data_IF_964792800245
#
_entry.id   IF_964792800245
#
_cell.length_a   1.000
_cell.length_b   1.000
_cell.length_c   1.000
_cell.angle_alpha   90.00
_cell.angle_beta   90.00
_cell.angle_gamma   90.00
#
_symmetry.space_group_name_H-M   'P 1'
#
loop_
_entity.id
_entity.type
_entity.pdbx_description
1 polymer ?
#
# COMPACT_ATOMS: atom_id res chain seq x y z
N UNK A 1 48.29 24.87 4.08
CA UNK A 1 48.62 23.90 4.90
C UNK A 1 47.32 24.30 6.05
N UNK A 2 46.13 24.45 5.58
CA UNK A 2 45.04 24.41 6.16
C UNK A 2 44.25 23.52 7.27
N UNK A 3 44.91 23.69 8.16
CA UNK A 3 43.56 22.72 9.51
C UNK A 3 42.17 23.15 9.50
N UNK A 4 41.49 22.55 9.95
CA UNK A 4 39.82 22.45 10.46
C UNK A 4 38.94 22.22 9.48
N UNK A 5 38.56 21.04 9.57
CA UNK A 5 37.40 20.03 8.88
C UNK A 5 36.91 19.86 10.07
N UNK A 6 36.08 20.69 10.60
CA UNK A 6 35.13 20.73 11.84
C UNK A 6 34.10 20.55 11.47
N UNK A 7 33.60 18.92 10.95
CA UNK A 7 32.13 18.50 11.20
C UNK A 7 31.80 17.40 11.83
N UNK A 8 31.90 17.39 13.05
CA UNK A 8 31.79 16.03 13.85
C UNK A 8 29.95 16.63 14.05
N UNK A 9 29.14 15.61 13.28
CA UNK A 9 28.22 14.63 14.21
C UNK A 9 27.45 15.71 15.12
N UNK A 10 26.53 15.82 14.61
CA UNK A 10 25.08 15.55 15.60
C UNK A 10 24.10 15.77 15.03
N UNK A 11 23.42 14.71 14.03
CA UNK A 11 21.71 14.83 14.10
C UNK A 11 21.51 13.65 15.52
N UNK A 12 21.47 14.11 16.66
CA UNK A 12 20.85 12.86 17.63
C UNK A 12 19.51 13.18 17.26
N UNK A 13 18.77 12.76 17.73
CA UNK A 13 17.14 12.96 17.97
C UNK A 13 16.54 12.46 16.91
N UNK A 14 16.66 11.65 16.46
CA UNK A 14 15.36 10.21 16.37
C UNK A 14 15.87 8.52 16.44
N UNK A 15 15.55 8.09 17.41
CA UNK A 15 15.41 6.63 17.85
C UNK A 15 14.80 5.89 16.00
N UNK A 16 15.54 5.41 15.24
CA UNK A 16 15.36 4.35 14.53
C UNK A 16 15.93 2.99 15.28
N UNK A 17 15.29 2.50 15.34
CA UNK A 17 15.68 1.08 16.04
C UNK A 17 15.99 -0.07 14.67
N UNK A 18 16.97 0.34 14.07
CA UNK A 18 17.92 -1.01 13.69
C UNK A 18 19.04 0.10 12.83
N UNK A 19 20.44 -1.28 12.99
CA UNK A 19 21.43 -0.60 12.21
C UNK A 19 21.80 -0.98 10.67
N UNK A 20 20.54 -1.55 10.44
CA UNK A 20 20.26 -1.95 9.10
C UNK A 20 19.64 -0.34 7.73
N UNK A 21 18.81 0.14 8.80
CA UNK A 21 18.05 1.46 7.61
C UNK A 21 19.14 2.22 7.95
N UNK A 22 20.44 2.43 8.20
CA UNK A 22 21.47 3.48 8.22
C UNK A 22 22.01 3.62 7.06
N UNK A 23 22.55 1.86 6.62
CA UNK A 23 23.34 1.55 5.62
C UNK A 23 22.49 1.44 4.14
N UNK A 24 21.20 1.26 4.55
CA UNK A 24 20.58 0.67 3.29
C UNK A 24 19.66 1.99 2.67
N UNK A 25 19.86 3.46 3.11
CA UNK A 25 19.25 4.40 3.19
C UNK A 25 20.33 4.85 1.82
N UNK A 26 21.51 5.07 2.57
CA UNK A 26 22.75 5.93 2.44
C UNK A 26 23.51 5.00 1.29
N UNK A 27 22.92 3.77 0.59
CA UNK A 27 23.89 2.87 -0.19
C UNK A 27 22.39 3.34 -1.63
N UNK A 28 21.05 3.45 -1.22
CA UNK A 28 20.76 3.53 -1.94
C UNK A 28 20.43 5.18 -2.73
N UNK A 29 20.70 6.61 -1.61
CA UNK A 29 20.72 7.61 -1.80
C UNK A 29 22.03 7.59 -2.98
N UNK A 30 23.19 7.21 -2.47
CA UNK A 30 24.53 6.90 -3.05
C UNK A 30 24.33 6.56 -4.92
N UNK A 31 23.79 5.50 -4.61
CA UNK A 31 23.64 4.13 -5.97
C UNK A 31 22.70 5.40 -6.82
N UNK A 32 21.41 6.07 -6.58
CA UNK A 32 20.49 6.59 -7.50
C UNK A 32 21.09 7.94 -7.92
N UNK A 33 21.85 8.51 -6.68
CA UNK A 33 23.09 10.17 -7.26
C UNK A 33 23.98 9.81 -8.13
N UNK A 34 24.55 8.21 -8.43
CA UNK A 34 24.75 7.72 -9.30
C UNK A 34 24.70 7.89 -10.68
N UNK A 35 23.59 6.81 -10.87
CA UNK A 35 22.50 6.59 -11.81
C UNK A 35 22.20 8.14 -12.57
N UNK A 36 21.64 8.88 -11.72
CA UNK A 36 21.13 10.24 -11.99
C UNK A 36 22.22 10.90 -12.94
N UNK A 37 23.46 11.03 -11.92
CA UNK A 37 24.60 11.77 -12.55
C UNK A 37 25.22 11.55 -13.39
N UNK A 38 25.44 10.07 -13.85
CA UNK A 38 25.56 9.50 -15.11
C UNK A 38 24.49 9.75 -16.38
N UNK A 39 23.18 9.88 -16.28
CA UNK A 39 22.37 10.18 -17.40
C UNK A 39 22.02 11.70 -17.69
N UNK A 40 22.53 12.50 -16.62
CA UNK A 40 22.63 14.28 -16.77
C UNK A 40 23.95 14.23 -17.62
N UNK A 41 25.22 13.76 -17.08
CA UNK A 41 26.24 13.47 -18.39
C UNK A 41 26.26 13.06 -19.38
N UNK A 42 25.77 12.00 -19.65
CA UNK A 42 25.52 11.28 -21.21
C UNK A 42 24.55 11.90 -22.08
N UNK A 43 23.31 12.24 -21.41
CA UNK A 43 21.89 12.71 -22.17
C UNK A 43 21.49 13.70 -22.03
N UNK A 44 22.27 15.09 -21.03
CA UNK A 44 22.06 16.33 -20.53
C UNK A 44 22.18 17.48 -21.42
N UNK A 45 23.36 17.24 -22.21
CA UNK A 45 23.95 17.76 -23.24
C UNK A 45 22.87 17.79 -24.63
N UNK A 46 22.55 16.40 -24.79
CA UNK A 46 22.09 16.21 -26.11
C UNK A 46 20.80 16.82 -25.71
N UNK A 47 20.01 16.87 -24.55
CA UNK A 47 18.39 17.61 -24.80
C UNK A 47 18.98 19.13 -24.74
N UNK A 48 20.01 19.49 -23.80
CA UNK A 48 20.27 20.63 -23.78
C UNK A 48 20.56 21.51 -25.53
N UNK A 49 20.93 20.76 -26.49
CA UNK A 49 21.37 21.08 -27.40
C UNK A 49 19.95 21.01 -28.52
N UNK A 50 18.89 20.12 -28.01
CA UNK A 50 18.00 20.06 -28.89
C UNK A 50 17.04 21.24 -28.79
N UNK A 51 17.27 21.41 -27.32
CA UNK A 51 16.49 22.66 -26.90
C UNK A 51 16.73 23.83 -27.25
N UNK A 52 18.29 24.39 -27.64
CA UNK A 52 18.66 25.35 -28.24
C UNK A 52 18.99 25.28 -29.49
N UNK A 53 18.65 24.49 -30.74
CA UNK A 53 18.38 23.96 -31.68
C UNK A 53 16.78 24.29 -32.05
N UNK A 54 16.11 24.26 -31.44
CA UNK A 54 14.83 24.24 -31.38
C UNK A 54 14.70 25.87 -31.29
N UNK A 55 15.02 26.20 -30.24
CA UNK A 55 15.29 28.11 -30.07
C UNK A 55 15.82 28.91 -31.40
N UNK A 56 16.77 28.05 -31.94
CA UNK A 56 17.51 28.91 -33.07
C UNK A 56 16.66 28.72 -34.50
N UNK A 57 16.10 27.34 -34.46
CA UNK A 57 14.84 27.24 -35.64
C UNK A 57 13.82 28.69 -35.33
N UNK A 58 13.76 28.97 -34.11
CA UNK A 58 12.38 30.05 -34.08
C UNK A 58 11.42 29.37 -34.29
N UNK A 59 11.21 28.14 -34.28
CA UNK A 59 9.58 27.40 -34.03
C UNK A 59 9.22 28.07 -33.02
N UNK A 60 8.16 28.94 -33.07
CA UNK A 60 7.21 29.59 -32.53
C UNK A 60 6.05 28.66 -32.19
N UNK A 61 6.14 28.06 -30.60
CA UNK A 61 5.29 26.96 -30.18
C UNK A 61 3.66 28.02 -30.47
N UNK A 62 3.23 28.42 -31.49
CA UNK A 62 2.06 28.96 -31.62
C UNK A 62 1.30 27.80 -32.05
N UNK A 63 0.22 27.71 -30.64
CA UNK A 63 -1.18 26.93 -30.74
C UNK A 63 -1.48 27.19 -32.42
N UNK A 64 -1.46 25.91 -32.51
CA UNK A 64 -2.35 25.95 -34.34
C UNK A 64 -3.29 26.50 -34.37
N UNK A 65 -3.83 27.29 -35.06
CA UNK A 65 -5.16 28.37 -34.87
C UNK A 65 -6.17 27.14 -35.28
N UNK A 66 -7.36 26.86 -35.16
CA UNK A 66 -8.09 25.21 -36.01
C UNK A 66 -7.96 24.12 -35.41
N UNK A 67 -7.22 23.81 -34.24
CA UNK A 67 -7.21 22.63 -33.18
C UNK A 67 -8.21 22.68 -32.73
N UNK A 68 -9.35 21.76 -33.30
CA UNK A 68 -10.67 21.30 -32.73
C UNK A 68 -10.62 21.02 -31.46
N UNK A 69 -11.25 21.43 -30.26
CA UNK A 69 -10.93 21.17 -28.80
C UNK A 69 -10.98 19.29 -29.02
N UNK A 70 -10.52 18.71 -28.04
CA UNK A 70 -10.17 17.13 -28.09
C UNK A 70 -11.32 17.55 -27.21
N UNK A 71 -12.23 16.43 -27.09
CA UNK A 71 -13.83 16.24 -26.28
C UNK A 71 -12.72 15.24 -25.28
N UNK A 72 -13.74 15.26 -23.87
CA UNK A 72 -12.92 14.54 -22.67
C UNK A 72 -13.22 13.26 -23.22
N UNK A 73 -11.94 11.98 -22.78
CA UNK A 73 -12.60 10.96 -22.89
C UNK A 73 -13.90 10.49 -21.85
N UNK A 74 -14.61 10.06 -23.32
CA UNK A 74 -16.07 9.48 -22.43
C UNK A 74 -16.09 8.25 -21.05
N UNK A 75 -16.75 8.82 -20.07
CA UNK A 75 -16.31 7.90 -18.68
C UNK A 75 -17.38 6.71 -18.85
N UNK A 76 -16.23 5.85 -18.58
CA UNK A 76 -16.96 4.35 -18.97
C UNK A 76 -17.11 3.95 -17.15
N UNK A 77 -18.26 3.73 -16.71
CA UNK A 77 -18.31 2.07 -15.22
C UNK A 77 -16.96 1.53 -15.40
N UNK A 78 -16.14 1.61 -14.57
CA UNK A 78 -14.73 0.45 -14.49
C UNK A 78 -15.63 -0.75 -13.99
N UNK A 79 -15.35 -1.86 -14.10
CA UNK A 79 -15.90 -3.22 -13.67
C UNK A 79 -14.63 -2.74 -11.76
N UNK A 80 -15.42 -3.00 -10.49
CA UNK A 80 -14.83 -2.96 -9.49
C UNK A 80 -14.41 -4.11 -8.99
N UNK A 81 -13.14 -3.80 -8.20
CA UNK A 81 -12.41 -4.94 -6.93
C UNK A 81 -13.57 -6.38 -7.20
N UNK A 82 -13.08 -7.38 -7.67
CA UNK A 82 -13.50 -8.60 -7.67
C UNK A 82 -13.56 -9.07 -6.40
N UNK A 83 -14.55 -9.27 -5.68
CA UNK A 83 -14.65 -9.80 -4.35
C UNK A 83 -13.74 -11.13 -3.86
N UNK A 84 -13.20 -10.71 -3.15
CA UNK A 84 -12.62 -11.91 -2.34
C UNK A 84 -12.96 -13.31 -2.19
N UNK A 85 -14.12 -13.45 -1.97
CA UNK A 85 -15.04 -14.69 -1.89
C UNK A 85 -16.01 -14.58 -2.65
N UNK A 86 -16.04 -14.91 -4.28
CA UNK A 86 -17.21 -15.39 -4.73
C UNK A 86 -18.53 -16.16 -4.18
N UNK A 87 -19.90 -15.78 -4.64
CA UNK A 87 -20.78 -16.66 -3.91
C UNK A 87 -20.47 -18.24 -4.74
N UNK A 88 -20.45 -18.89 -4.18
CA UNK A 88 -20.53 -20.34 -4.82
C UNK A 88 -21.71 -21.47 -5.45
N UNK A 89 -21.33 -21.43 -6.39
CA UNK A 89 -22.43 -22.65 -7.18
C UNK A 89 -22.84 -23.65 -6.26
N UNK A 90 -24.17 -23.85 -6.58
CA UNK A 90 -25.19 -25.38 -5.74
C UNK A 90 -24.18 -26.40 -6.02
N UNK A 91 -23.28 -26.81 -6.05
CA UNK A 91 -22.84 -27.92 -6.65
C UNK A 91 -21.11 -27.93 -6.70
N UNK A 92 -20.61 -26.71 -6.42
CA UNK A 92 -19.79 -26.67 -5.63
C UNK A 92 -19.12 -26.67 -4.25
N UNK A 93 -18.62 -28.22 -4.12
CA UNK A 93 -17.80 -28.24 -2.47
C UNK A 93 -17.84 -27.03 -1.86
N UNK A 94 -18.19 -27.36 -0.56
CA UNK A 94 -18.06 -26.19 0.39
C UNK A 94 -16.43 -26.62 1.10
N UNK A 95 -15.74 -25.39 1.40
CA UNK A 95 -14.88 -25.46 1.86
C UNK A 95 -14.63 -26.33 3.00
N UNK A 96 -14.24 -27.47 3.43
CA UNK A 96 -14.13 -28.35 4.41
C UNK A 96 -12.71 -27.29 5.25
N UNK A 97 -13.39 -26.91 6.42
CA UNK A 97 -12.62 -26.68 7.41
C UNK A 97 -11.54 -27.21 8.49
N UNK A 98 -10.58 -28.23 7.51
CA UNK A 98 -9.88 -29.42 8.43
C UNK A 98 -9.52 -29.54 9.59
N UNK A 99 -9.04 -27.82 10.05
CA UNK A 99 -8.93 -27.89 11.66
C UNK A 99 -9.99 -27.23 12.55
N UNK A 100 -11.27 -26.95 12.00
CA UNK A 100 -12.38 -26.79 13.07
C UNK A 100 -13.65 -27.71 12.95
N UNK A 101 -13.78 -29.02 14.00
CA UNK A 101 -14.54 -29.16 14.10
C UNK A 101 -16.23 -28.57 14.55
N UNK A 102 -16.87 -29.08 13.55
CA UNK A 102 -18.04 -28.57 13.35
C UNK A 102 -19.27 -28.59 14.82
N UNK A 103 -19.88 -27.64 15.25
CA UNK A 103 -20.36 -27.93 15.98
C UNK A 103 -21.89 -28.85 16.69
N UNK A 104 -21.90 -29.69 15.11
CA UNK A 104 -23.19 -30.79 14.69
C UNK A 104 -23.16 -31.53 15.51
N UNK A 105 -24.14 -32.24 16.72
CA UNK A 105 -24.09 -33.04 17.57
C UNK A 105 -23.58 -32.59 19.22
N UNK A 106 -22.87 -31.09 19.52
CA UNK A 106 -22.84 -31.22 20.54
C UNK A 106 -24.12 -30.20 21.17
N UNK A 107 -23.94 -31.10 22.70
CA UNK A 107 -25.39 -30.80 23.43
C UNK A 107 -25.07 -29.32 24.00
N UNK A 108 -25.47 -28.49 23.84
CA UNK A 108 -25.44 -27.08 24.58
C UNK A 108 -26.11 -27.18 25.79
N UNK A 109 -25.29 -27.53 26.77
CA UNK A 109 -25.61 -26.95 28.20
C UNK A 109 -25.42 -25.41 29.18
N UNK A 110 -26.39 -25.22 29.83
CA UNK A 110 -26.63 -24.18 30.63
C UNK A 110 -25.41 -24.33 31.77
N UNK A 111 -24.80 -23.30 31.97
CA UNK A 111 -23.78 -23.40 32.66
C UNK A 111 -24.77 -22.71 34.24
N UNK A 112 -25.84 -22.07 34.14
CA UNK A 112 -26.46 -22.04 35.30
C UNK A 112 -27.67 -22.55 35.54
N UNK A 113 -28.40 -23.40 34.92
CA UNK A 113 -28.98 -23.81 35.38
C UNK A 113 -28.85 -25.86 35.62
N UNK A 114 -27.91 -26.12 34.31
CA UNK A 114 -27.75 -27.37 34.23
C UNK A 114 -28.31 -27.87 32.93
N UNK A 115 -29.61 -27.11 32.24
CA UNK A 115 -30.32 -27.62 31.43
C UNK A 115 -29.69 -27.15 29.93
N UNK A 116 -30.37 -28.27 29.25
CA UNK A 116 -30.12 -28.47 27.73
C UNK A 116 -30.38 -27.47 26.94
N UNK A 117 -30.24 -27.84 25.66
CA UNK A 117 -30.72 -26.88 24.47
C UNK A 117 -30.65 -25.08 24.57
N UNK A 118 -29.94 -24.76 25.79
CA UNK A 118 -29.73 -23.19 25.62
C UNK A 118 -28.78 -22.83 26.18
N UNK A 119 -28.28 -21.88 26.35
CA UNK A 119 -26.79 -21.76 26.97
C UNK A 119 -27.42 -20.24 28.27
N UNK A 120 -25.94 -19.80 29.29
CA UNK A 120 -26.43 -18.92 29.60
C UNK A 120 -27.31 -17.86 29.88
N UNK A 121 -26.80 -17.19 28.37
CA UNK A 121 -27.27 -15.50 28.55
C UNK A 121 -28.93 -15.97 27.74
N UNK A 122 -29.24 -16.73 27.06
CA UNK A 122 -30.82 -17.80 26.69
C UNK A 122 -31.59 -18.06 27.91
N UNK A 123 -31.00 -18.14 29.32
CA UNK A 123 -31.30 -18.59 30.31
C UNK A 123 -32.40 -18.25 31.00
N UNK A 124 -33.55 -18.32 31.17
CA UNK A 124 -35.30 -18.37 31.41
C UNK A 124 -35.11 -18.22 33.49
N UNK A 125 -34.24 -18.65 34.33
CA UNK A 125 -33.73 -18.77 35.56
C UNK A 125 -33.52 -17.27 35.74
N UNK A 126 -33.93 -16.55 36.51
CA UNK A 126 -33.63 -15.22 37.20
C UNK A 126 -31.82 -15.49 37.14
N UNK A 127 -31.13 -14.60 37.44
CA UNK A 127 -29.82 -14.29 37.63
C UNK A 127 -29.74 -14.31 39.26
N UNK A 128 -29.35 -15.25 40.11
CA UNK A 128 -29.29 -15.60 41.40
C UNK A 128 -27.99 -14.70 41.57
N UNK A 129 -27.62 -13.63 41.81
CA UNK A 129 -26.57 -13.02 42.56
C UNK A 129 -26.56 -13.36 43.69
N UNK A 130 -25.50 -14.42 43.93
CA UNK A 130 -25.05 -14.87 45.14
C UNK A 130 -24.60 -14.20 45.82
N UNK A 131 -25.25 -13.97 47.42
CA UNK A 131 -24.25 -13.85 48.66
C UNK A 131 -23.08 -13.97 48.96
#
# INVERSE_FOLDING_TARGET
LLSKYSKAWTKAFQGLHSVSGIIDNNLYEAFNSSIVDSWKYNYGPLMKKKFDDTKKEGVDWKRKSGIEPVLPPIEKKMPGRPKKNKRKAKNEPKKVNYGQLNRAGLIMRCRKCGGEGHNRKSCFQANTTGS
#
